data_IF_908925224183
#
_entry.id   IF_908925224183
#
_cell.length_a   1.000
_cell.length_b   1.000
_cell.length_c   1.000
_cell.angle_alpha   90.00
_cell.angle_beta   90.00
_cell.angle_gamma   90.00
#
_symmetry.space_group_name_H-M   'P 1'
#
loop_
_entity.id
_entity.type
_entity.pdbx_description
1 polymer ?
#
# COMPACT_ATOMS: atom_id res chain seq x y z
N UNK A 1 32.66 -17.91 15.58
CA UNK A 1 32.21 -17.08 14.32
C UNK A 1 30.64 -17.31 14.79
N UNK A 2 29.88 -16.11 15.20
CA UNK A 2 28.77 -16.16 14.91
C UNK A 2 28.13 -15.06 13.78
N UNK A 3 26.97 -16.15 13.50
CA UNK A 3 26.61 -15.71 12.39
C UNK A 3 25.25 -14.53 12.40
N UNK A 4 26.14 -13.02 12.13
CA UNK A 4 24.97 -11.80 12.14
C UNK A 4 24.27 -11.69 10.66
N UNK A 5 23.16 -12.40 11.08
CA UNK A 5 22.17 -12.67 10.21
C UNK A 5 21.34 -11.01 10.19
N UNK A 6 22.14 -10.04 9.21
CA UNK A 6 21.82 -8.48 9.25
C UNK A 6 20.19 -8.80 8.20
N UNK A 7 19.44 -8.46 9.16
CA UNK A 7 18.06 -8.51 8.66
C UNK A 7 18.23 -7.17 7.21
N UNK A 8 17.37 -7.88 6.00
CA UNK A 8 17.65 -6.93 4.95
C UNK A 8 17.37 -5.67 5.03
N UNK A 9 17.64 -4.24 4.53
CA UNK A 9 17.23 -3.24 4.64
C UNK A 9 16.09 -2.76 4.28
N UNK A 10 14.97 -4.00 3.50
CA UNK A 10 13.81 -3.59 2.93
C UNK A 10 13.16 -4.47 4.30
N UNK A 11 13.70 -5.35 4.93
CA UNK A 11 12.58 -5.71 6.19
C UNK A 11 12.36 -4.73 6.90
N UNK A 12 13.37 -3.89 7.13
CA UNK A 12 13.54 -2.40 8.06
C UNK A 12 12.14 -1.46 7.39
N UNK A 13 12.32 -1.55 6.65
CA UNK A 13 12.02 -0.34 5.67
C UNK A 13 10.42 -1.43 6.17
N UNK A 14 9.67 -2.03 5.82
CA UNK A 14 8.34 -2.85 5.64
C UNK A 14 7.88 -2.91 7.57
N UNK A 15 8.75 -3.05 8.15
CA UNK A 15 8.42 -2.79 9.44
C UNK A 15 8.48 -1.37 9.50
N UNK A 16 9.35 -0.33 9.22
CA UNK A 16 8.71 1.36 9.60
C UNK A 16 7.89 1.56 8.56
N UNK A 17 6.88 0.84 7.46
CA UNK A 17 5.93 1.24 7.12
C UNK A 17 5.05 0.60 7.50
N UNK A 18 5.06 -0.65 8.15
CA UNK A 18 4.07 -1.28 8.42
C UNK A 18 3.50 -0.21 10.11
N UNK A 19 5.15 -0.08 10.77
CA UNK A 19 4.91 1.09 12.09
C UNK A 19 4.53 2.47 11.50
N UNK A 20 4.49 3.29 10.55
CA UNK A 20 3.99 4.50 10.18
C UNK A 20 2.69 4.44 10.20
N UNK A 21 1.94 3.28 9.44
CA UNK A 21 0.90 3.10 9.02
C UNK A 21 0.18 3.02 10.61
N UNK A 22 0.12 1.97 11.38
CA UNK A 22 0.20 1.64 12.87
C UNK A 22 0.37 2.99 13.72
N UNK A 23 1.38 3.93 13.80
CA UNK A 23 1.37 5.16 14.72
C UNK A 23 0.68 6.11 13.86
N UNK A 24 -0.14 6.56 12.97
CA UNK A 24 -0.71 7.22 12.48
C UNK A 24 -2.37 6.49 12.91
N UNK A 25 -2.17 5.71 14.12
CA UNK A 25 -3.50 4.85 14.14
C UNK A 25 -3.36 4.44 15.42
N UNK A 26 -2.27 4.19 15.98
CA UNK A 26 -2.35 3.57 17.71
C UNK A 26 -3.08 4.06 18.78
N UNK A 27 -4.27 3.70 19.16
CA UNK A 27 -4.73 3.69 19.63
C UNK A 27 -5.19 2.84 20.47
N UNK A 28 -4.30 1.58 20.42
CA UNK A 28 -4.97 0.29 21.36
C UNK A 28 -5.16 -1.37 20.96
N UNK A 29 -4.61 -2.26 21.10
CA UNK A 29 -5.11 -3.33 22.10
C UNK A 29 -5.18 -4.92 20.42
N UNK A 30 -4.25 -5.06 20.54
CA UNK A 30 -4.10 -6.77 20.00
C UNK A 30 -4.89 -7.77 19.87
N UNK A 31 -5.03 -8.35 18.20
CA UNK A 31 -6.03 -9.22 17.99
C UNK A 31 -7.35 -9.55 18.05
N UNK A 32 -8.57 -8.68 18.16
CA UNK A 32 -9.41 -7.98 17.45
C UNK A 32 -9.52 -7.14 16.79
N UNK A 33 -8.19 -6.42 16.84
CA UNK A 33 -7.75 -5.13 16.43
C UNK A 33 -7.09 -4.89 14.72
N UNK A 34 -6.52 -5.64 14.58
CA UNK A 34 -6.05 -5.85 12.90
C UNK A 34 -7.36 -5.90 12.20
N UNK A 35 -8.47 -6.68 12.07
CA UNK A 35 -9.14 -6.74 10.99
C UNK A 35 -9.77 -4.89 11.50
N UNK A 36 -9.54 -4.54 12.48
CA UNK A 36 -10.33 -2.87 12.19
C UNK A 36 -9.68 -2.16 12.19
N UNK A 37 -8.01 -2.34 11.87
CA UNK A 37 -7.34 -1.59 12.05
C UNK A 37 -6.86 -1.70 9.82
N UNK A 38 -6.87 -2.27 9.86
CA UNK A 38 -6.93 -2.81 7.87
C UNK A 38 -8.43 -2.07 7.10
N UNK A 39 -9.57 -2.17 7.99
CA UNK A 39 -10.62 -1.82 7.64
C UNK A 39 -10.39 0.26 8.16
N UNK A 40 -10.03 0.67 9.08
CA UNK A 40 -9.61 2.15 9.25
C UNK A 40 -8.62 2.89 8.17
N UNK A 41 -7.57 1.84 8.08
CA UNK A 41 -6.44 2.54 7.10
C UNK A 41 -7.35 2.38 5.20
N UNK A 42 -8.23 1.49 5.02
CA UNK A 42 -8.89 1.42 3.79
C UNK A 42 -9.79 2.31 3.91
N UNK A 43 -10.46 2.70 4.91
CA UNK A 43 -11.70 3.94 4.99
C UNK A 43 -10.62 5.43 4.97
N UNK A 44 -9.90 5.33 5.79
CA UNK A 44 -8.95 6.65 5.62
C UNK A 44 -8.90 6.91 4.14
N UNK A 45 -7.69 6.18 3.47
CA UNK A 45 -7.10 6.16 2.20
C UNK A 45 -8.83 6.35 1.46
N UNK A 46 -9.71 5.75 1.55
CA UNK A 46 -10.56 5.94 0.78
C UNK A 46 -11.34 7.52 0.57
N UNK A 47 -11.37 7.48 2.03
CA UNK A 47 -12.12 8.98 2.05
C UNK A 47 -10.58 10.58 1.67
N UNK A 48 -9.04 10.37 2.25
CA UNK A 48 -8.50 10.68 1.49
C UNK A 48 -8.48 11.25 0.07
N UNK A 49 -8.19 10.56 -0.66
CA UNK A 49 -8.62 10.05 -2.40
C UNK A 49 -9.50 10.72 -2.31
N UNK A 50 -10.98 10.54 -2.43
CA UNK A 50 -12.34 10.84 -2.68
C UNK A 50 -12.36 12.64 -2.02
N UNK A 51 -11.35 13.05 -0.84
CA UNK A 51 -11.42 14.43 -0.85
C UNK A 51 -10.61 15.10 -1.62
N UNK A 52 -9.61 14.20 -2.29
CA UNK A 52 -8.69 14.88 -3.23
C UNK A 52 -8.85 14.67 -4.59
N UNK A 53 -9.98 14.51 -4.79
CA UNK A 53 -10.06 13.71 -6.24
C UNK A 53 -9.94 14.68 -7.47
N UNK A 54 -9.71 15.96 -7.38
CA UNK A 54 -9.44 16.91 -8.72
C UNK A 54 -7.97 16.65 -8.73
N UNK A 55 -6.88 15.86 -7.77
CA UNK A 55 -5.78 15.45 -8.13
C UNK A 55 -5.78 14.10 -9.17
N UNK A 56 -4.62 14.34 -10.15
CA UNK A 56 -4.84 12.67 -10.53
C UNK A 56 -4.58 11.74 -10.24
N UNK A 57 -3.77 11.55 -9.65
CA UNK A 57 -2.90 10.70 -8.85
C UNK A 57 -3.73 10.06 -7.45
N UNK A 58 -4.91 11.22 -6.55
CA UNK A 58 -5.69 10.85 -6.37
C UNK A 58 -7.01 9.95 -7.03
N UNK A 59 -7.39 10.77 -7.78
CA UNK A 59 -8.59 10.23 -8.95
C UNK A 59 -8.36 8.88 -8.92
N UNK A 60 -7.11 8.50 -9.66
CA UNK A 60 -6.87 7.22 -10.28
C UNK A 60 -6.28 5.77 -8.84
N UNK A 61 -6.17 6.65 -8.05
CA UNK A 61 -6.38 5.55 -6.87
C UNK A 61 -7.74 5.38 -5.96
N UNK A 62 -8.35 6.24 -6.09
CA UNK A 62 -10.21 6.21 -5.79
C UNK A 62 -10.23 5.11 -6.68
N UNK A 63 -10.73 5.41 -8.00
CA UNK A 63 -10.62 4.15 -9.08
C UNK A 63 -10.45 3.22 -8.84
N UNK A 64 -8.65 2.81 -8.63
CA UNK A 64 -8.86 1.27 -7.99
C UNK A 64 -9.81 0.98 -6.81
N UNK A 65 -9.79 1.66 -5.92
CA UNK A 65 -10.73 1.01 -4.89
C UNK A 65 -12.42 0.74 -5.34
N UNK A 66 -13.11 1.49 -6.01
CA UNK A 66 -13.99 1.10 -6.74
C UNK A 66 -14.48 0.06 -7.74
N UNK A 67 -13.05 0.20 -8.13
CA UNK A 67 -13.05 -0.78 -9.50
C UNK A 67 -12.94 -2.01 -8.56
N UNK A 68 -12.42 -2.20 -7.50
CA UNK A 68 -12.60 -3.34 -6.38
C UNK A 68 -13.50 -4.05 -5.59
N UNK A 69 -13.91 -3.24 -5.47
CA UNK A 69 -15.57 -3.31 -5.29
C UNK A 69 -16.33 -3.85 -5.77
N UNK A 70 -16.13 -3.77 -7.11
CA UNK A 70 -16.93 -4.36 -8.25
C UNK A 70 -16.22 -5.69 -8.51
N UNK A 71 -15.23 -6.19 -8.07
CA UNK A 71 -14.58 -7.60 -8.99
C UNK A 71 -15.01 -9.05 -8.04
N UNK A 72 -15.88 -8.93 -6.68
CA UNK A 72 -15.85 -9.94 -5.71
C UNK A 72 -14.88 -10.67 -5.48
N UNK A 73 -13.31 -10.43 -6.01
CA UNK A 73 -12.58 -11.26 -4.83
C UNK A 73 -12.15 -10.68 -3.66
N UNK A 74 -12.80 -9.69 -3.13
CA UNK A 74 -12.76 -9.53 -1.68
C UNK A 74 -14.18 -9.48 -1.42
N UNK A 75 -14.49 -9.89 -0.07
CA UNK A 75 -15.67 -9.50 0.70
C UNK A 75 -16.69 -8.41 0.14
N UNK A 76 -17.74 -9.05 -0.03
CA UNK A 76 -18.43 -7.73 -0.23
C UNK A 76 -19.25 -6.53 1.05
N UNK A 77 -19.05 -6.75 2.10
CA UNK A 77 -18.91 -6.02 2.81
C UNK A 77 -18.07 -5.76 3.84
N UNK A 78 -16.38 -6.24 3.22
CA UNK A 78 -15.12 -5.95 3.54
C UNK A 78 -14.63 -6.07 2.43
N UNK A 79 -14.25 -4.97 1.62
CA UNK A 79 -13.54 -4.69 0.23
C UNK A 79 -12.14 -4.75 0.60
N UNK A 80 -11.61 -4.71 1.67
CA UNK A 80 -10.32 -4.52 2.42
C UNK A 80 -9.94 -6.43 2.44
N UNK A 81 -10.93 -7.22 2.93
CA UNK A 81 -10.41 -8.48 2.93
C UNK A 81 -10.50 -9.48 1.94
N UNK A 82 -9.52 -10.04 1.40
CA UNK A 82 -9.58 -11.12 0.04
C UNK A 82 -10.49 -12.31 0.88
N UNK A 83 -11.38 -12.49 0.18
CA UNK A 83 -12.43 -13.88 -0.24
C UNK A 83 -11.88 -15.28 0.18
N UNK A 84 -11.33 -15.76 1.26
CA UNK A 84 -10.86 -16.85 1.38
C UNK A 84 -11.19 -17.95 0.73
N UNK A 85 -12.65 -18.13 0.60
CA UNK A 85 -13.48 -19.36 0.30
C UNK A 85 -13.66 -19.35 -1.49
N UNK A 86 -13.63 -17.93 -1.81
CA UNK A 86 -13.90 -17.43 -3.83
C UNK A 86 -12.59 -17.61 -3.95
N UNK A 87 -12.76 -16.90 -5.48
CA UNK A 87 -12.05 -17.14 -6.53
C UNK A 87 -10.54 -15.86 -5.75
N UNK A 88 -10.72 -15.27 -4.80
CA UNK A 88 -10.23 -14.00 -4.28
C UNK A 88 -8.48 -15.01 -3.45
N UNK A 89 -8.70 -16.03 -3.14
CA UNK A 89 -7.74 -17.02 -2.43
C UNK A 89 -6.63 -17.32 -3.86
N UNK A 90 -7.91 -17.76 -4.69
CA UNK A 90 -6.81 -17.88 -6.32
C UNK A 90 -5.77 -17.09 -6.56
N UNK A 91 -6.62 -15.84 -6.79
CA UNK A 91 -6.21 -14.95 -7.72
C UNK A 91 -5.61 -14.03 -6.99
N UNK A 92 -4.86 -14.05 -5.68
CA UNK A 92 -4.52 -13.16 -4.58
C UNK A 92 -3.79 -11.84 -5.06
N UNK A 93 -3.09 -12.04 -5.79
CA UNK A 93 -2.41 -10.43 -6.15
C UNK A 93 -3.51 -10.02 -7.44
N UNK A 94 -4.13 -10.20 -7.90
CA UNK A 94 -5.22 -9.29 -8.31
C UNK A 94 -6.03 -8.32 -7.39
N UNK A 95 -6.47 -9.27 -5.85
CA UNK A 95 -7.05 -8.59 -5.13
C UNK A 95 -6.51 -8.05 -4.45
N UNK A 96 -5.49 -7.97 -3.99
CA UNK A 96 -4.48 -6.85 -3.68
C UNK A 96 -4.16 -5.92 -4.52
N UNK A 97 -4.25 -5.95 -6.01
CA UNK A 97 -3.20 -4.61 -6.98
C UNK A 97 -3.85 -3.47 -6.55
N UNK A 98 -5.28 -3.14 -6.45
CA UNK A 98 -6.37 -2.33 -6.61
C UNK A 98 -5.97 -1.54 -4.65
N UNK A 99 -5.79 -2.25 -3.69
CA UNK A 99 -5.67 -1.54 -2.81
C UNK A 99 -4.40 -1.25 -2.64
N UNK A 100 -2.82 -2.23 -2.82
CA UNK A 100 -1.90 -1.25 -2.77
C UNK A 100 -1.68 0.07 -3.83
N UNK A 101 -2.40 0.49 -5.05
CA UNK A 101 -2.03 1.11 -5.96
C UNK A 101 -2.66 2.36 -5.04
N UNK A 102 -3.99 1.89 -4.59
CA UNK A 102 -4.63 3.41 -3.63
C UNK A 102 -3.83 3.89 -2.48
N UNK A 103 -3.05 2.96 -1.61
CA UNK A 103 -2.38 2.95 -0.99
C UNK A 103 -1.08 4.11 -1.32
N UNK A 104 -0.23 3.34 -2.30
CA UNK A 104 0.46 4.02 -2.93
C UNK A 104 0.68 5.59 -3.52
N UNK A 105 -0.67 5.87 -3.87
CA UNK A 105 -1.51 6.90 -4.49
C UNK A 105 -1.71 8.16 -3.25
N UNK A 106 -2.31 7.56 -1.65
CA UNK A 106 -2.38 7.99 -0.69
C UNK A 106 -1.27 8.38 0.08
N UNK A 107 -0.27 8.04 -0.06
CA UNK A 107 0.90 7.82 0.56
C UNK A 107 1.90 9.04 -0.51
N UNK A 108 2.51 8.62 -1.30
CA UNK A 108 2.88 9.95 -2.49
C UNK A 108 1.86 11.32 -2.23
N UNK A 109 0.50 11.32 -1.75
CA UNK A 109 0.14 12.80 -2.17
C UNK A 109 0.61 13.61 -0.62
N UNK A 110 -0.02 12.33 0.80
CA UNK A 110 0.72 12.93 1.87
C UNK A 110 2.07 13.30 1.82
N UNK A 111 2.99 13.14 0.82
CA UNK A 111 4.65 13.22 1.05
C UNK A 111 4.64 14.36 -0.07
N UNK A 112 3.77 14.49 -0.58
CA UNK A 112 3.78 15.67 -1.29
C UNK A 112 3.34 17.11 -1.33
N UNK A 113 2.35 16.99 0.16
CA UNK A 113 1.75 18.17 0.41
C UNK A 113 2.72 18.60 1.79
N UNK A 114 3.54 18.10 1.64
CA UNK A 114 4.55 18.35 3.17
C UNK A 114 5.38 19.38 2.63
N UNK A 115 5.54 20.47 3.19
CA UNK A 115 6.60 21.48 2.88
C UNK A 115 7.86 20.92 2.19
N UNK A 116 8.50 19.81 2.73
CA UNK A 116 9.73 19.25 2.65
C UNK A 116 8.76 17.17 2.38
N UNK A 117 9.13 17.09 1.29
CA UNK A 117 8.99 15.51 1.25
C UNK A 117 9.34 14.62 1.89
N UNK A 118 9.18 14.72 3.02
CA UNK A 118 9.53 14.07 4.63
C UNK A 118 8.00 13.48 5.29
N UNK A 119 8.29 12.36 5.55
CA UNK A 119 7.06 11.82 6.47
C UNK A 119 7.92 11.88 7.88
N UNK A 120 7.44 12.13 8.99
CA UNK A 120 8.07 12.29 10.60
C UNK A 120 7.40 11.02 11.13
N UNK A 121 8.18 10.20 11.96
CA UNK A 121 7.84 9.56 12.75
C UNK A 121 8.22 9.54 14.03
N UNK A 122 7.84 9.72 14.64
CA UNK A 122 8.79 10.46 16.30
C UNK A 122 9.48 11.57 16.15
N UNK A 123 10.62 10.65 16.17
CA UNK A 123 12.26 11.73 15.83
C UNK A 123 12.79 11.21 14.26
N UNK A 124 11.80 10.34 13.92
CA UNK A 124 12.41 10.16 12.54
C UNK A 124 11.61 10.58 11.21
N UNK A 125 13.25 11.16 9.98
CA UNK A 125 12.50 11.98 9.08
C UNK A 125 12.35 10.94 8.12
N UNK A 126 11.72 10.59 7.36
CA UNK A 126 11.67 9.89 5.71
C UNK A 126 11.11 10.45 4.63
N UNK A 127 12.67 10.55 4.03
CA UNK A 127 12.77 11.25 2.35
C UNK A 127 11.53 10.53 1.71
N UNK A 128 10.92 10.90 1.09
CA UNK A 128 10.15 10.07 0.13
C UNK A 128 10.66 10.94 -1.65
N UNK A 129 11.15 9.63 -2.26
CA UNK A 129 11.40 10.30 -3.41
C UNK A 129 10.52 8.92 -4.32
N UNK A 130 9.67 9.62 -5.29
CA UNK A 130 9.14 8.93 -6.14
C UNK A 130 9.12 9.95 -7.54
N UNK A 131 9.35 9.27 -8.75
CA UNK A 131 8.93 9.82 -10.14
C UNK A 131 7.67 10.09 -10.43
N UNK A 132 7.13 11.13 -9.86
CA UNK A 132 5.35 11.72 -10.23
C UNK A 132 5.10 10.82 -11.82
N UNK A 133 5.55 10.95 -12.70
CA UNK A 133 4.92 10.73 -14.14
C UNK A 133 4.87 9.17 -13.94
N UNK A 134 6.28 8.42 -13.72
CA UNK A 134 5.77 7.28 -13.69
C UNK A 134 4.81 6.43 -12.81
N UNK A 135 4.58 7.23 -11.51
CA UNK A 135 3.57 6.58 -10.65
C UNK A 135 2.47 6.78 -11.10
N UNK A 136 2.18 8.12 -12.07
CA UNK A 136 0.55 8.17 -12.92
C UNK A 136 0.29 6.95 -13.80
N UNK A 137 1.62 6.65 -14.73
CA UNK A 137 1.42 5.72 -15.54
C UNK A 137 1.13 4.38 -14.89
N UNK A 138 2.00 4.05 -13.64
CA UNK A 138 1.73 2.96 -13.80
C UNK A 138 0.21 2.79 -12.96
N UNK A 139 -0.35 4.06 -12.25
CA UNK A 139 -1.45 4.14 -11.37
C UNK A 139 -2.58 3.65 -12.67
N UNK A 140 -2.71 4.67 -14.37
CA UNK A 140 -2.88 4.12 -14.87
C UNK A 140 -3.00 2.91 -15.86
N UNK A 141 -1.78 2.01 -15.96
CA UNK A 141 -1.99 0.76 -16.23
C UNK A 141 -2.93 0.04 -15.22
N UNK A 142 -2.66 0.03 -14.18
CA UNK A 142 -3.49 -0.40 -12.89
C UNK A 142 -5.06 -0.70 -13.43
N UNK A 143 -5.31 0.78 -13.08
CA UNK A 143 -6.74 1.19 -13.81
C UNK A 143 -7.32 0.19 -14.67
N UNK A 144 -6.77 0.68 -16.46
CA UNK A 144 -7.06 0.05 -17.17
C UNK A 144 -6.79 -1.67 -17.18
N UNK A 145 -6.00 -2.45 -16.33
CA UNK A 145 -5.68 -3.38 -16.11
C UNK A 145 -7.03 -4.24 -15.23
N UNK A 146 -7.70 -3.34 -14.24
CA UNK A 146 -8.57 -3.66 -13.53
C UNK A 146 -10.22 -3.47 -14.39
N UNK A 147 -10.15 -2.30 -14.87
CA UNK A 147 -11.29 -2.36 -16.07
C UNK A 147 -11.48 -3.51 -17.09
N UNK A 148 -10.23 -4.17 -17.22
CA UNK A 148 -10.20 -5.14 -18.49
C UNK A 148 -10.96 -6.49 -17.61
N UNK A 149 -10.65 -6.53 -16.28
CA UNK A 149 -10.65 -7.33 -15.82
C UNK A 149 -12.46 -7.66 -15.49
N UNK A 150 -12.81 -6.62 -14.74
CA UNK A 150 -14.21 -6.67 -14.76
C UNK A 150 -15.08 -7.49 -16.25
N UNK A 151 -14.68 -7.10 -17.27
CA UNK A 151 -15.04 -8.03 -18.46
C UNK A 151 -14.59 -9.10 -18.39
N UNK A 152 -13.22 -9.49 -18.37
CA UNK A 152 -12.86 -11.12 -18.20
C UNK A 152 -14.17 -11.77 -17.07
N UNK A 153 -13.89 -11.30 -15.84
CA UNK A 153 -15.12 -11.67 -14.70
C UNK A 153 -16.47 -12.07 -15.64
N UNK A 154 -17.29 -11.03 -16.20
CA UNK A 154 -18.30 -11.78 -16.43
C UNK A 154 -18.30 -12.58 -17.22
N UNK A 155 -17.52 -13.06 -18.12
CA UNK A 155 -17.63 -14.00 -18.89
C UNK A 155 -16.78 -15.48 -18.67
N UNK A 156 -16.48 -15.07 -17.14
CA UNK A 156 -15.70 -16.59 -16.59
C UNK A 156 -14.32 -17.11 -16.69
N UNK A 157 -13.70 -15.89 -17.09
CA UNK A 157 -12.38 -16.44 -17.92
C UNK A 157 -10.56 -15.61 -17.20
N UNK A 158 -10.81 -15.93 -15.97
CA UNK A 158 -9.94 -15.95 -15.21
C UNK A 158 -8.59 -16.60 -15.17
N UNK A 159 -7.39 -16.50 -15.18
CA UNK A 159 -6.35 -17.97 -15.40
C UNK A 159 -5.02 -17.12 -14.72
N UNK A 160 -4.07 -17.72 -14.94
CA UNK A 160 -2.71 -17.76 -13.85
C UNK A 160 -1.88 -16.15 -14.94
N UNK A 161 -2.40 -16.25 -15.92
CA UNK A 161 -1.57 -15.26 -16.84
C UNK A 161 -2.09 -13.82 -16.53
N UNK A 162 -3.32 -13.78 -15.74
CA UNK A 162 -3.89 -12.68 -15.20
C UNK A 162 -3.08 -11.99 -13.98
N UNK A 163 -2.99 -13.20 -13.48
CA UNK A 163 -2.73 -13.26 -11.91
C UNK A 163 -1.32 -12.79 -11.83
N UNK A 164 -0.29 -13.61 -12.75
CA UNK A 164 1.00 -12.82 -12.94
C UNK A 164 1.10 -11.65 -13.43
N UNK A 165 0.22 -11.41 -14.36
CA UNK A 165 0.51 -9.74 -14.70
C UNK A 165 0.11 -9.00 -13.88
N UNK A 166 -0.91 -9.01 -12.78
CA UNK A 166 -1.24 -8.54 -11.75
C UNK A 166 0.31 -8.70 -10.68
N UNK A 167 0.62 -9.23 -9.94
CA UNK A 167 1.75 -9.20 -9.74
C UNK A 167 2.93 -8.92 -10.44
N UNK A 168 3.37 -8.77 -11.62
CA UNK A 168 4.33 -7.76 -12.07
C UNK A 168 3.65 -6.57 -11.95
N UNK A 169 2.60 -5.86 -12.23
CA UNK A 169 2.08 -4.45 -11.93
C UNK A 169 2.41 -4.58 -10.40
N UNK A 170 2.29 -4.89 -9.85
CA UNK A 170 2.39 -4.87 -8.17
C UNK A 170 3.75 -4.42 -7.68
N UNK A 171 4.45 -5.23 -8.41
CA UNK A 171 6.25 -5.24 -8.19
C UNK A 171 6.77 -4.14 -9.09
N UNK A 172 6.27 -3.91 -9.93
CA UNK A 172 6.06 -2.18 -10.77
C UNK A 172 5.87 -0.90 -9.83
N UNK A 173 4.75 -1.11 -8.70
CA UNK A 173 4.27 -0.21 -8.39
C UNK A 173 5.08 -0.36 -6.91
N UNK A 174 5.68 -0.90 -6.60
CA UNK A 174 6.52 -1.38 -5.08
C UNK A 174 7.93 -0.65 -5.68
N UNK A 175 8.37 -0.47 -6.26
CA UNK A 175 9.53 0.20 -6.97
C UNK A 175 9.59 1.20 -6.84
N UNK A 176 8.55 2.20 -7.19
CA UNK A 176 8.29 3.71 -8.08
C UNK A 176 7.98 4.45 -6.28
N UNK A 177 7.83 4.09 -5.48
CA UNK A 177 8.17 4.76 -4.06
C UNK A 177 9.47 4.79 -3.13
N UNK A 178 10.32 5.17 -3.47
CA UNK A 178 11.61 5.25 -2.28
C UNK A 178 11.54 5.52 -1.53
N UNK A 179 11.75 4.98 -0.13
CA UNK A 179 11.82 5.47 0.94
C UNK A 179 13.24 5.54 1.64
N UNK A 180 13.78 6.77 1.97
CA UNK A 180 15.37 6.72 2.60
C UNK A 180 15.12 7.43 3.82
N UNK A 181 15.66 7.22 4.71
CA UNK A 181 15.86 7.86 6.29
C UNK A 181 16.99 8.96 5.79
N UNK A 182 16.33 10.42 6.21
CA UNK A 182 17.06 11.39 5.87
C UNK A 182 18.18 11.64 6.78
N UNK A 183 17.86 11.58 8.23
CA UNK A 183 19.09 11.26 9.23
C UNK A 183 18.40 10.84 10.48
N UNK A 184 18.90 10.00 10.95
CA UNK A 184 18.56 9.76 12.27
C UNK A 184 20.16 10.13 13.29
N UNK A 185 19.70 11.10 14.54
CA UNK A 185 20.35 11.62 14.86
C UNK A 185 20.86 10.65 15.94
N UNK A 186 22.47 10.32 16.27
CA UNK A 186 23.19 8.80 17.33
C UNK A 186 22.79 9.61 18.20
N UNK A 187 21.39 9.17 19.07
CA UNK A 187 20.86 9.05 20.32
C UNK A 187 20.50 7.70 21.10
N UNK A 188 20.14 8.05 22.84
CA UNK A 188 19.96 7.04 22.67
C UNK A 188 18.41 6.16 22.15
N UNK A 189 17.32 7.28 21.65
CA UNK A 189 16.69 6.22 20.93
C UNK A 189 17.34 5.92 19.50
N UNK A 190 18.19 5.97 18.82
CA UNK A 190 18.68 5.69 17.96
C UNK A 190 19.09 3.78 18.11
N UNK A 191 20.32 3.85 19.40
CA UNK A 191 20.69 3.07 20.30
C UNK A 191 19.75 2.01 20.24
N UNK A 192 18.49 2.31 21.08
CA UNK A 192 17.31 1.78 21.60
C UNK A 192 16.57 0.97 20.41
N UNK A 193 16.57 1.27 19.26
CA UNK A 193 16.31 0.96 17.89
C UNK A 193 16.38 -0.27 17.40
N UNK A 194 18.03 0.05 17.28
CA UNK A 194 19.00 -1.11 17.36
C UNK A 194 19.30 -1.89 17.71
N UNK A 195 18.81 -1.79 19.36
CA UNK A 195 19.31 -2.88 20.25
C UNK A 195 17.67 -3.96 20.58
N UNK A 196 16.72 -3.45 19.91
CA UNK A 196 15.51 -4.40 19.81
C UNK A 196 15.09 -4.83 18.51
N UNK A 197 16.54 -5.53 17.74
CA UNK A 197 16.03 -6.03 16.54
C UNK A 197 16.62 -7.47 16.69
#
# INVERSE_FOLDING_TARGET
MKNTNLKHPFQLARDVFGALVSSHLELSSANKNMASHEELSYQDTKSFLLAHRDIRIAKLGYTCLELNEGLGLCHIDRPWAINPEGDGARYHWVALLAQDAAIKAHFYLIAAFSPRPYLEYGQLRILVSCDVERLEMALQRVVSFLQNLVHFLSVNRLNQAINTQAKDLLDDLRRLIVLTLDEIPIDQYALDLFRSS
#
